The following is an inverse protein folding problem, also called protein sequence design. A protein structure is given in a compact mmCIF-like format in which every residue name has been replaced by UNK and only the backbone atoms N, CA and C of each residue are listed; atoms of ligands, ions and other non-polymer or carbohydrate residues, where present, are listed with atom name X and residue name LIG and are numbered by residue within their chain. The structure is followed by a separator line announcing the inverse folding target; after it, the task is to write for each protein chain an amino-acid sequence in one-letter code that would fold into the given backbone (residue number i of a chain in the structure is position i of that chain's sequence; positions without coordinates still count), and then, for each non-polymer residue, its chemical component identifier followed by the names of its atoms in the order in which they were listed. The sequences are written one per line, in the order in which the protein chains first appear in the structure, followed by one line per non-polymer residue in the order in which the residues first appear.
data_IF_770661684669
#
_entry.id   IF_770661684669
#
_cell.length_a   1.000
_cell.length_b   1.000
_cell.length_c   1.000
_cell.angle_alpha   90.00
_cell.angle_beta   90.00
_cell.angle_gamma   90.00
#
_symmetry.space_group_name_H-M   'P 1'
#
loop_
_entity.id
_entity.type
_entity.pdbx_description
1 polymer ?
#
# COMPACT_ATOMS: atom_id res chain seq x y z
N UNK A 1 8.11 28.33 5.07
CA UNK A 1 7.37 28.31 4.09
C UNK A 1 6.04 28.35 4.19
N UNK A 2 5.15 28.67 5.12
CA UNK A 2 3.68 29.40 4.97
C UNK A 2 3.02 30.62 5.37
N UNK A 3 3.88 31.25 5.40
CA UNK A 3 4.77 32.94 6.15
C UNK A 3 3.29 32.50 7.47
N UNK A 4 3.89 31.95 8.53
CA UNK A 4 2.43 31.69 9.58
C UNK A 4 3.04 31.21 10.85
N UNK A 5 3.08 32.60 11.75
CA UNK A 5 3.66 32.14 12.96
C UNK A 5 2.85 30.83 14.04
N UNK A 6 3.32 29.69 14.49
CA UNK A 6 3.01 28.79 15.26
C UNK A 6 3.54 29.13 16.27
N UNK A 7 2.68 28.46 17.51
CA UNK A 7 3.33 28.17 19.15
C UNK A 7 2.98 26.52 18.98
N UNK A 8 3.84 25.82 19.39
CA UNK A 8 3.95 24.31 19.58
C UNK A 8 4.61 24.06 21.37
N UNK A 9 3.30 23.40 21.81
CA UNK A 9 3.59 23.12 23.34
C UNK A 9 3.39 21.60 23.44
N UNK A 10 4.26 21.27 24.60
CA UNK A 10 3.91 19.48 24.50
C UNK A 10 3.05 19.44 25.32
N UNK A 11 2.17 18.38 24.77
CA UNK A 11 1.18 17.78 26.22
C UNK A 11 1.31 16.75 26.76
N UNK A 12 1.96 16.07 25.76
CA UNK A 12 2.67 14.32 26.41
C UNK A 12 3.84 13.99 26.21
N UNK A 13 4.13 13.31 26.87
CA UNK A 13 5.65 13.00 26.73
C UNK A 13 6.01 11.28 26.62
N UNK A 14 7.01 10.50 27.14
CA UNK A 14 7.17 9.43 26.09
C UNK A 14 6.77 8.75 27.15
N UNK A 15 6.60 9.34 29.35
CA UNK A 15 6.58 8.67 29.86
C UNK A 15 5.09 8.52 30.54
N UNK A 16 4.47 8.95 29.22
CA UNK A 16 2.85 9.09 29.30
C UNK A 16 2.27 8.10 28.30
N UNK A 17 2.94 8.14 26.97
CA UNK A 17 2.15 7.13 26.14
C UNK A 17 3.69 6.70 25.34
N UNK A 18 3.35 5.98 23.99
CA UNK A 18 4.67 5.82 23.02
C UNK A 18 5.07 6.61 22.32
N UNK A 19 4.55 7.81 22.06
CA UNK A 19 4.90 8.91 21.26
C UNK A 19 4.53 10.46 21.75
N UNK A 20 5.42 10.91 21.37
CA UNK A 20 5.30 12.51 22.36
C UNK A 20 4.00 13.53 20.89
N UNK A 21 3.02 14.10 22.14
CA UNK A 21 2.39 14.71 21.77
C UNK A 21 2.58 16.22 21.50
N UNK A 22 2.13 16.74 20.39
CA UNK A 22 2.43 18.29 19.97
C UNK A 22 1.15 18.70 19.85
N UNK A 23 1.28 20.08 20.63
CA UNK A 23 0.03 20.74 20.18
C UNK A 23 0.49 21.90 19.44
N UNK A 24 -0.25 22.45 18.18
CA UNK A 24 0.79 23.07 17.10
C UNK A 24 -0.66 24.56 16.81
N UNK A 25 -0.50 25.66 17.72
CA UNK A 25 -1.51 26.45 17.58
C UNK A 25 -0.85 28.26 16.96
N UNK A 26 -1.61 28.21 15.81
CA UNK A 26 -1.02 29.52 15.12
C UNK A 26 -1.30 30.72 16.18
N UNK A 27 -0.20 31.46 16.26
CA UNK A 27 -0.48 32.82 16.75
C UNK A 27 -0.77 34.47 16.47
N UNK A 28 -0.92 34.11 15.00
CA UNK A 28 -1.42 35.26 14.25
C UNK A 28 -2.70 34.93 13.93
N UNK A 29 -4.03 36.02 15.14
CA UNK A 29 -5.21 35.93 14.98
C UNK A 29 -5.60 37.40 14.07
N UNK A 30 -4.80 38.02 13.48
CA UNK A 30 -5.35 38.83 12.38
C UNK A 30 -6.22 39.17 11.14
N UNK A 31 -7.41 39.32 11.13
CA UNK A 31 -8.27 39.41 10.09
C UNK A 31 -8.08 38.18 8.92
N UNK A 32 -7.55 37.01 9.14
CA UNK A 32 -8.14 36.11 8.26
C UNK A 32 -9.47 35.86 8.48
N UNK A 33 -10.82 35.49 8.21
CA UNK A 33 -12.15 35.30 7.90
C UNK A 33 -11.11 33.49 7.87
N UNK A 34 -11.85 32.92 8.95
CA UNK A 34 -11.61 31.81 9.30
C UNK A 34 -11.25 30.80 7.89
N UNK A 35 -10.13 30.30 7.28
CA UNK A 35 -10.23 30.06 6.35
C UNK A 35 -11.51 29.00 6.51
N UNK A 36 -12.14 29.13 5.42
CA UNK A 36 -13.69 28.82 5.14
C UNK A 36 -13.32 27.06 5.58
N UNK A 37 -14.32 27.06 6.68
CA UNK A 37 -13.61 25.79 7.35
C UNK A 37 -13.38 25.24 6.61
N UNK A 38 -12.18 24.14 6.05
CA UNK A 38 -12.65 23.51 5.32
C UNK A 38 -13.17 22.26 6.17
N UNK A 39 -14.41 22.38 6.38
CA UNK A 39 -15.12 21.37 5.94
C UNK A 39 -14.94 20.63 4.78
N UNK A 40 -14.04 19.73 5.48
CA UNK A 40 -13.15 18.61 4.77
C UNK A 40 -14.56 18.41 3.26
N UNK A 41 -14.25 18.71 2.13
CA UNK A 41 -15.46 19.27 1.28
C UNK A 41 -16.22 17.84 1.78
N UNK A 42 -17.25 18.12 2.08
CA UNK A 42 -17.90 17.17 1.78
C UNK A 42 -18.91 16.38 0.80
N UNK A 43 -18.40 17.18 -0.37
CA UNK A 43 -17.92 16.41 -1.58
C UNK A 43 -17.78 14.83 -1.48
N UNK A 44 -17.42 14.47 -0.54
CA UNK A 44 -18.02 12.99 -0.72
C UNK A 44 -19.02 12.75 -0.21
N UNK A 45 -20.31 11.96 -1.04
CA UNK A 45 -20.93 11.66 -1.46
C UNK A 45 -21.29 10.68 -0.11
N UNK A 46 -22.85 11.11 0.67
CA UNK A 46 -23.02 9.73 1.53
C UNK A 46 -23.54 8.64 1.09
N UNK A 47 -23.21 8.36 -0.24
CA UNK A 47 -23.62 7.66 -0.92
C UNK A 47 -22.55 6.49 -1.10
N UNK A 48 -22.05 5.18 -1.30
CA UNK A 48 -21.18 4.76 -1.76
C UNK A 48 -21.67 4.93 -3.63
N UNK A 49 -20.11 5.63 -4.10
CA UNK A 49 -20.31 5.94 -5.56
C UNK A 49 -19.96 4.56 -6.53
N UNK A 50 -19.22 4.10 -5.40
CA UNK A 50 -18.10 2.67 -6.46
C UNK A 50 -18.89 1.48 -5.14
N UNK A 51 -18.95 0.49 -6.47
CA UNK A 51 -19.46 -1.13 -5.61
C UNK A 51 -18.29 -1.08 -5.65
N UNK A 52 -18.26 -2.25 -4.06
CA UNK A 52 -17.22 -3.00 -3.23
C UNK A 52 -16.29 -4.26 -5.23
N UNK A 53 -17.33 -4.23 -5.86
CA UNK A 53 -16.83 -5.22 -7.04
C UNK A 53 -16.35 -4.28 -8.37
N UNK A 54 -16.42 -3.18 -8.56
CA UNK A 54 -15.89 -2.03 -9.05
C UNK A 54 -14.41 -1.95 -8.25
N UNK A 55 -14.30 -1.67 -7.00
CA UNK A 55 -13.22 -0.94 -6.62
C UNK A 55 -11.85 -2.39 -6.57
N UNK A 56 -12.52 -3.51 -6.37
CA UNK A 56 -11.89 -4.63 -6.74
C UNK A 56 -11.09 -5.40 -8.09
N UNK A 57 -12.21 -4.45 -8.92
CA UNK A 57 -11.21 -4.19 -10.69
C UNK A 57 -10.60 -3.26 -10.47
N UNK A 58 -10.73 -1.98 -10.06
CA UNK A 58 -9.51 -0.87 -10.01
C UNK A 58 -8.49 -1.07 -8.85
N UNK A 59 -8.56 -1.63 -8.14
CA UNK A 59 -7.55 -2.24 -6.86
C UNK A 59 -7.18 -3.40 -7.37
N UNK A 60 -6.62 -4.46 -8.35
CA UNK A 60 -6.42 -5.79 -8.33
C UNK A 60 -5.32 -6.22 -6.59
N UNK A 61 -4.89 -5.27 -6.56
CA UNK A 61 -3.58 -5.49 -5.20
C UNK A 61 -4.19 -4.75 -4.28
N UNK A 62 -5.29 -5.28 -3.52
CA UNK A 62 -5.23 -5.19 -2.25
C UNK A 62 -5.77 -5.54 -1.29
N UNK A 63 -5.96 -5.82 -0.05
CA UNK A 63 -6.43 -6.95 1.39
C UNK A 63 -7.44 -5.59 2.09
N UNK A 64 -8.48 -6.13 2.46
CA UNK A 64 -9.11 -5.55 3.27
C UNK A 64 -9.49 -6.65 4.68
N UNK A 65 -9.06 -6.12 6.00
CA UNK A 65 -8.93 -7.06 7.09
C UNK A 65 -9.52 -6.03 8.22
N UNK A 66 -9.90 -6.68 9.32
CA UNK A 66 -10.69 -6.73 10.44
C UNK A 66 -9.52 -6.39 11.57
N UNK A 67 -9.67 -5.69 12.54
CA UNK A 67 -8.98 -5.78 13.89
C UNK A 67 -8.57 -6.79 14.24
N UNK A 68 -8.90 -8.20 14.26
CA UNK A 68 -8.60 -9.77 14.48
C UNK A 68 -7.26 -9.66 13.58
N UNK A 69 -7.09 -9.21 12.22
CA UNK A 69 -6.06 -9.07 11.19
C UNK A 69 -6.59 -10.19 10.36
N UNK A 70 -8.15 -10.65 10.38
CA UNK A 70 -8.59 -11.67 9.49
C UNK A 70 -8.99 -10.97 8.34
N UNK A 71 -8.39 -11.23 6.65
CA UNK A 71 -8.62 -10.78 5.93
C UNK A 71 -10.22 -11.16 5.40
N UNK A 72 -11.09 -9.66 4.96
CA UNK A 72 -12.59 -9.82 4.49
C UNK A 72 -12.37 -9.98 3.30
N UNK A 73 -11.81 -9.06 2.94
CA UNK A 73 -11.71 -8.76 1.18
C UNK A 73 -10.46 -8.73 0.28
N UNK A 74 -10.35 -9.58 -0.35
CA UNK A 74 -8.70 -9.39 -1.54
C UNK A 74 -9.33 -9.14 -3.21
N UNK A 75 -8.04 -8.07 -3.36
CA UNK A 75 -8.36 -7.93 -4.83
C UNK A 75 -8.06 -9.15 -6.10
N UNK A 76 -8.54 -8.79 -7.18
CA UNK A 76 -8.61 -10.21 -8.02
C UNK A 76 -6.88 -11.07 -8.43
N UNK A 77 -5.94 -10.13 -8.34
CA UNK A 77 -5.00 -10.71 -8.85
C UNK A 77 -4.09 -11.13 -7.53
N UNK A 78 -4.29 -10.78 -6.15
CA UNK A 78 -3.74 -11.18 -5.17
C UNK A 78 -4.63 -12.81 -4.75
N UNK A 79 -6.03 -12.68 -5.29
CA UNK A 79 -6.85 -13.82 -4.89
C UNK A 79 -6.21 -14.91 -5.69
N UNK A 80 -5.80 -14.37 -7.13
CA UNK A 80 -5.16 -15.48 -8.30
C UNK A 80 -3.91 -16.30 -7.68
N UNK A 81 -2.91 -15.27 -7.13
CA UNK A 81 -1.78 -15.63 -6.85
C UNK A 81 -1.88 -16.21 -5.85
N UNK A 82 -2.54 -15.72 -4.69
CA UNK A 82 -1.94 -16.11 -3.06
C UNK A 82 -3.93 -16.70 -2.55
N UNK A 83 -4.20 -17.95 -3.00
CA UNK A 83 -5.67 -18.54 -3.16
C UNK A 83 -5.89 -18.66 -1.27
N UNK A 84 -4.65 -19.00 -0.92
CA UNK A 84 -4.81 -18.74 0.63
C UNK A 84 -5.63 -17.79 1.42
N UNK A 85 -5.64 -16.35 0.93
CA UNK A 85 -5.94 -14.98 0.97
C UNK A 85 -7.78 -15.17 0.80
N UNK A 86 -7.89 -15.80 0.45
CA UNK A 86 -9.74 -16.22 -0.03
C UNK A 86 -10.63 -17.25 1.08
N UNK A 87 -10.00 -17.90 1.59
CA UNK A 87 -10.02 -18.66 2.33
C UNK A 87 -10.19 -17.85 3.85
N UNK A 88 -11.86 -18.75 4.45
CA UNK A 88 -12.40 -18.37 5.49
C UNK A 88 -11.59 -18.14 6.51
N UNK A 89 -11.54 -17.11 7.60
CA UNK A 89 -10.34 -16.93 8.84
C UNK A 89 -9.24 -16.44 8.65
N UNK A 90 -8.85 -16.61 7.74
CA UNK A 90 -7.41 -16.53 7.12
C UNK A 90 -6.75 -15.11 7.77
N UNK A 91 -5.25 -14.97 8.21
CA UNK A 91 -5.31 -13.69 8.97
C UNK A 91 -4.14 -13.34 7.67
N UNK A 92 -4.15 -11.75 7.31
CA UNK A 92 -3.17 -11.53 6.74
C UNK A 92 -1.89 -11.73 7.33
N UNK A 93 -1.35 -12.04 8.63
CA UNK A 93 -0.29 -12.44 9.00
C UNK A 93 0.35 -13.69 8.73
N UNK A 94 -0.71 -14.77 8.31
CA UNK A 94 -0.69 -15.96 7.87
C UNK A 94 0.12 -15.91 6.43
N UNK A 95 0.15 -15.00 6.02
CA UNK A 95 -0.15 -14.86 4.18
C UNK A 95 1.76 -14.12 4.22
N UNK A 96 1.76 -12.98 5.17
CA UNK A 96 2.78 -11.91 4.80
C UNK A 96 3.36 -11.72 5.89
N UNK A 97 4.79 -10.76 5.25
CA UNK A 97 5.59 -10.85 6.90
C UNK A 97 6.02 -9.48 6.42
N UNK A 98 6.02 -8.35 7.62
CA UNK A 98 6.45 -7.22 7.54
C UNK A 98 8.22 -7.24 7.21
N UNK A 99 8.18 -6.49 6.26
CA UNK A 99 10.07 -6.12 5.42
C UNK A 99 10.03 -4.41 6.43
N UNK A 100 9.09 -4.04 6.23
CA UNK A 100 9.15 -2.52 6.52
C UNK A 100 7.43 -1.92 6.94
N UNK A 101 7.78 -0.58 7.79
CA UNK A 101 8.37 -0.69 9.10
C UNK A 101 8.97 -2.34 9.51
N UNK A 102 9.84 -2.08 10.41
CA UNK A 102 10.31 -3.16 12.07
C UNK A 102 9.38 -2.97 12.65
N UNK A 103 8.03 -3.50 12.88
CA UNK A 103 7.26 -3.27 13.93
C UNK A 103 6.76 -4.94 13.43
N UNK A 104 5.64 -5.62 15.13
CA UNK A 104 5.13 -6.41 14.44
C UNK A 104 3.60 -6.16 13.86
N UNK A 105 3.27 -6.98 12.87
CA UNK A 105 2.11 -6.58 12.06
C UNK A 105 0.80 -6.88 12.76
N UNK A 106 0.39 -6.06 14.01
CA UNK A 106 -0.97 -5.78 14.64
C UNK A 106 -1.96 -4.66 14.14
N UNK A 107 -3.02 -5.03 14.27
CA UNK A 107 -3.65 -3.36 14.06
C UNK A 107 -3.28 -2.49 14.59
N UNK A 108 -3.52 -2.09 15.97
CA UNK A 108 -2.49 -0.87 16.60
C UNK A 108 -1.57 -0.59 16.13
N UNK A 109 -0.68 -1.43 15.90
CA UNK A 109 0.90 -0.84 15.30
C UNK A 109 0.67 -0.49 14.10
N UNK A 110 -0.12 -0.85 12.86
CA UNK A 110 -0.81 -0.27 11.98
C UNK A 110 -1.11 1.31 12.18
N UNK A 111 -1.71 0.88 12.57
CA UNK A 111 -3.11 2.63 13.37
C UNK A 111 -1.54 3.34 13.64
N UNK A 112 -1.32 3.49 14.40
CA UNK A 112 0.15 4.35 15.14
C UNK A 112 1.27 4.80 13.93
N UNK A 113 1.32 3.92 13.04
CA UNK A 113 2.09 3.70 11.91
C UNK A 113 1.26 4.42 10.54
N UNK A 114 0.18 5.37 10.44
CA UNK A 114 -0.63 4.70 9.32
C UNK A 114 -0.08 5.32 8.28
N UNK A 115 0.59 6.31 8.21
CA UNK A 115 1.50 7.45 7.34
C UNK A 115 2.51 6.84 6.74
N UNK A 116 2.88 5.65 7.31
CA UNK A 116 4.03 4.97 7.22
C UNK A 116 3.97 4.02 5.31
N UNK A 117 4.71 4.03 4.20
CA UNK A 117 5.01 3.08 3.44
C UNK A 117 4.98 1.74 3.99
N UNK A 118 4.31 0.07 3.78
CA UNK A 118 4.21 -1.12 4.13
C UNK A 118 5.17 -1.54 2.98
N UNK A 119 6.03 -2.11 3.45
CA UNK A 119 6.74 -3.85 2.38
C UNK A 119 6.34 -4.82 3.22
N UNK A 120 5.31 -5.46 2.69
CA UNK A 120 5.33 -6.68 3.29
C UNK A 120 5.56 -7.96 2.08
N UNK A 121 6.20 -9.13 2.78
CA UNK A 121 6.83 -10.25 1.96
C UNK A 121 6.16 -11.33 2.48
N UNK A 122 5.44 -11.97 1.36
CA UNK A 122 4.94 -13.38 1.22
C UNK A 122 5.54 -14.32 2.25
N UNK A 123 5.28 -15.32 2.59
CA UNK A 123 5.61 -16.73 3.59
C UNK A 123 5.90 -17.29 2.09
N UNK A 124 6.72 -18.13 2.45
CA UNK A 124 6.86 -19.32 1.58
C UNK A 124 5.42 -20.17 1.89
N UNK A 125 5.25 -21.01 0.29
CA UNK A 125 4.44 -21.65 -0.02
C UNK A 125 2.57 -21.01 -0.01
N UNK A 126 2.76 -19.28 0.04
CA UNK A 126 1.37 -19.40 0.21
C UNK A 126 1.12 -18.80 -1.27
N UNK A 127 2.38 -18.31 -2.32
CA UNK A 127 2.31 -18.43 -3.86
C UNK A 127 1.69 -19.84 -4.35
N UNK A 128 0.41 -18.92 -5.50
CA UNK A 128 0.34 -20.59 -6.13
C UNK A 128 1.48 -20.18 -7.90
N UNK A 129 2.36 -20.60 -7.61
CA UNK A 129 3.53 -20.43 -8.85
C UNK A 129 4.07 -21.98 -9.26
N UNK A 130 4.48 -21.96 -10.37
CA UNK A 130 4.95 -23.49 -11.36
C UNK A 130 6.44 -22.94 -11.35
N UNK A 131 7.00 -21.87 -10.50
CA UNK A 131 8.02 -21.81 -10.50
C UNK A 131 9.25 -21.73 -9.70
N UNK A 132 10.29 -21.80 -9.84
CA UNK A 132 11.39 -22.01 -9.16
C UNK A 132 11.34 -21.52 -7.32
N UNK A 133 11.61 -22.51 -6.42
CA UNK A 133 11.68 -21.46 -4.96
C UNK A 133 11.99 -19.71 -4.47
N UNK A 134 13.26 -19.66 -5.50
CA UNK A 134 13.32 -18.24 -5.34
C UNK A 134 12.50 -17.45 -6.04
N UNK A 135 11.32 -17.43 -6.75
CA UNK A 135 10.06 -17.15 -7.41
C UNK A 135 8.99 -17.29 -6.89
N UNK A 136 9.13 -17.70 -5.52
CA UNK A 136 7.88 -18.38 -5.10
C UNK A 136 7.39 -17.50 -3.60
N UNK A 137 8.36 -16.14 -3.72
CA UNK A 137 7.78 -15.34 -2.65
C UNK A 137 7.36 -14.00 -3.48
N UNK A 138 6.82 -12.90 -2.84
CA UNK A 138 6.29 -11.92 -3.67
C UNK A 138 6.46 -10.70 -2.49
N UNK A 139 7.32 -9.44 -2.71
CA UNK A 139 7.13 -8.48 -2.16
C UNK A 139 5.88 -7.26 -2.72
N UNK A 140 5.32 -7.06 -1.86
CA UNK A 140 4.05 -6.07 -1.64
C UNK A 140 4.24 -4.76 -1.45
N UNK A 141 4.25 -3.29 -1.88
CA UNK A 141 4.76 -2.05 -1.36
C UNK A 141 3.44 -1.03 -1.39
N UNK A 142 3.07 -0.88 -0.52
CA UNK A 142 1.41 0.16 -0.52
C UNK A 142 1.75 1.05 0.63
N UNK A 143 0.20 1.13 0.97
CA UNK A 143 -0.19 1.97 1.96
C UNK A 143 -0.93 1.23 2.97
N UNK A 144 -1.51 1.61 4.12
CA UNK A 144 -2.62 1.50 5.08
C UNK A 144 -3.45 2.26 5.12
N UNK A 145 -4.91 2.01 4.95
CA UNK A 145 -5.76 3.20 5.00
C UNK A 145 -6.86 2.50 6.17
N UNK A 146 -7.21 3.36 7.43
CA UNK A 146 -8.26 2.96 8.10
C UNK A 146 -9.40 3.93 7.80
N UNK A 147 -10.53 2.76 7.77
CA UNK A 147 -11.98 3.22 7.22
C UNK A 147 -12.34 3.00 8.79
N UNK A 148 -12.68 4.31 9.52
CA UNK A 148 -13.44 4.54 10.91
C UNK A 148 -14.84 4.30 11.02
N UNK A 149 -15.79 4.46 10.05
CA UNK A 149 -17.05 3.89 10.06
C UNK A 149 -17.15 2.33 9.61
N UNK A 150 -16.72 1.21 9.34
CA UNK A 150 -16.41 -0.35 9.35
C UNK A 150 -15.77 -1.03 10.11
N UNK A 151 -14.56 0.23 10.88
CA UNK A 151 -13.62 -0.61 11.68
C UNK A 151 -12.87 -1.39 11.01
N UNK A 152 -12.44 -0.97 9.75
CA UNK A 152 -11.41 -1.79 9.13
C UNK A 152 -9.96 -1.17 8.33
N UNK A 153 -9.39 -1.77 8.18
CA UNK A 153 -7.82 -1.41 7.59
C UNK A 153 -7.72 -2.31 6.03
N UNK A 154 -7.23 -0.89 5.18
CA UNK A 154 -7.62 -1.33 3.82
C UNK A 154 -5.39 -1.46 3.43
N UNK A 155 -5.01 -2.55 2.77
CA UNK A 155 -3.91 -2.58 2.50
C UNK A 155 -4.06 -2.15 0.97
N UNK A 156 -3.53 -1.14 0.41
CA UNK A 156 -3.60 -0.94 -1.41
C UNK A 156 -2.18 -1.01 -1.29
N UNK A 157 -1.82 -1.60 -1.97
CA UNK A 157 -0.18 -2.14 -2.42
C UNK A 157 0.13 -2.42 -4.54
N UNK A 158 0.95 -2.01 -4.47
CA UNK A 158 1.26 -2.67 -5.95
C UNK A 158 2.75 -4.01 -5.57
N UNK A 159 2.71 -4.93 -6.65
CA UNK A 159 3.95 -5.83 -6.48
C UNK A 159 5.32 -5.69 -6.89
N UNK A 160 6.34 -5.43 -5.99
CA UNK A 160 7.39 -5.14 -6.22
C UNK A 160 8.25 -5.85 -7.53
N UNK A 161 8.29 -5.57 -8.74
CA UNK A 161 8.75 -6.42 -10.06
C UNK A 161 9.66 -5.49 -10.67
N UNK A 162 10.41 -6.36 -11.09
CA UNK A 162 11.59 -5.12 -11.88
C UNK A 162 11.44 -5.54 -13.45
N UNK A 163 11.01 -6.50 -14.09
CA UNK A 163 10.86 -6.09 -15.76
C UNK A 163 10.23 -7.46 -15.56
N UNK A 164 9.22 -7.44 -16.99
CA UNK A 164 8.48 -8.68 -17.34
C UNK A 164 8.83 -10.06 -17.35
N UNK A 165 9.74 -10.34 -17.11
CA UNK A 165 10.58 -11.90 -16.71
C UNK A 165 10.40 -12.09 -15.07
N UNK A 166 10.68 -11.29 -14.54
CA UNK A 166 10.43 -11.51 -12.98
C UNK A 166 8.73 -11.20 -12.79
N UNK A 167 8.05 -10.61 -13.18
CA UNK A 167 6.83 -10.36 -12.89
C UNK A 167 6.17 -12.10 -13.80
N UNK A 168 6.32 -12.55 -14.72
CA UNK A 168 6.12 -13.93 -15.27
C UNK A 168 6.65 -14.99 -14.71
N UNK A 169 7.61 -15.14 -13.91
CA UNK A 169 8.33 -16.08 -12.95
C UNK A 169 7.48 -16.21 -11.86
N UNK A 170 7.18 -14.96 -11.36
CA UNK A 170 6.00 -15.38 -9.61
C UNK A 170 4.26 -15.19 -10.49
N UNK A 171 4.06 -15.97 -11.66
CA UNK A 171 2.79 -15.98 -11.71
C UNK A 171 1.83 -14.86 -12.11
N UNK A 172 2.42 -13.21 -12.34
CA UNK A 172 1.58 -12.33 -12.60
C UNK A 172 2.01 -12.00 -13.93
N UNK A 173 0.91 -11.41 -14.64
CA UNK A 173 1.09 -10.63 -16.07
C UNK A 173 0.67 -9.00 -15.97
N UNK A 174 1.08 -8.39 -17.18
CA UNK A 174 1.30 -7.23 -16.86
C UNK A 174 -0.19 -6.33 -17.37
N UNK A 175 -1.27 -7.35 -17.74
CA UNK A 175 -2.53 -7.20 -18.09
C UNK A 175 -2.86 -6.92 -16.29
N UNK A 176 -2.68 -7.61 -15.05
CA UNK A 176 -2.49 -7.62 -13.45
C UNK A 176 -2.54 -6.33 -13.14
N UNK A 177 -1.33 -5.35 -13.82
CA UNK A 177 -1.18 -3.95 -13.36
C UNK A 177 -2.03 -2.79 -13.95
N UNK A 178 -2.83 -2.88 -13.39
CA UNK A 178 -3.79 -1.42 -13.56
C UNK A 178 -3.16 -0.38 -14.92
N UNK A 179 -3.72 0.14 -15.52
CA UNK A 179 -3.23 1.55 -16.81
C UNK A 179 -2.75 2.59 -15.76
N UNK A 180 -3.38 2.83 -14.76
CA UNK A 180 -3.37 4.20 -13.97
C UNK A 180 -2.63 3.95 -12.59
N UNK A 181 -1.44 2.95 -12.84
CA UNK A 181 -0.55 2.53 -11.97
C UNK A 181 0.96 2.56 -12.44
N UNK A 182 1.74 3.33 -12.17
CA UNK A 182 3.06 3.41 -12.74
C UNK A 182 3.79 2.88 -12.38
N UNK A 183 3.49 1.88 -11.88
CA UNK A 183 3.96 0.54 -11.58
C UNK A 183 4.56 -0.03 -13.33
N UNK A 184 3.40 -0.16 -13.97
CA UNK A 184 3.53 -0.88 -15.45
C UNK A 184 4.01 -0.08 -15.68
N UNK A 185 4.38 1.57 -16.25
CA UNK A 185 4.86 2.55 -16.99
C UNK A 185 6.43 2.03 -16.53
N UNK A 186 6.97 1.98 -15.29
CA UNK A 186 8.25 1.56 -14.58
C UNK A 186 8.66 0.17 -15.00
N UNK A 187 8.16 -0.86 -15.18
CA UNK A 187 8.06 -2.28 -15.75
C UNK A 187 8.56 -2.27 -17.56
N UNK A 188 7.52 -1.56 -18.21
CA UNK A 188 7.67 -1.77 -19.76
C UNK A 188 9.17 -0.85 -19.71
N UNK A 189 9.19 0.57 -19.29
CA UNK A 189 10.64 0.99 -19.22
C UNK A 189 11.95 0.34 -18.82
N UNK A 190 11.78 -0.67 -18.31
CA UNK A 190 13.14 -1.50 -17.93
C UNK A 190 13.53 -2.26 -18.66
N UNK A 191 12.58 -3.09 -19.67
CA UNK A 191 12.38 -3.74 -20.70
C UNK A 191 13.29 -2.78 -21.86
N UNK A 192 12.49 -1.30 -22.00
CA UNK A 192 13.26 -0.71 -22.93
C UNK A 192 14.62 -0.63 -22.79
N UNK A 193 14.84 -0.31 -21.64
CA UNK A 193 16.65 0.14 -21.55
C UNK A 193 17.27 -1.27 -22.13
N UNK A 194 16.58 -2.65 -20.81
CA UNK A 194 17.50 -3.60 -21.40
C UNK A 194 17.58 -4.12 -22.98
N UNK A 195 16.83 -3.72 -23.88
CA UNK A 195 16.57 -3.93 -25.23
C UNK A 195 17.39 -2.76 -25.74
N UNK A 196 17.46 -1.49 -25.25
CA UNK A 196 18.49 -0.56 -25.95
C UNK A 196 19.75 -0.81 -25.51
N UNK A 197 20.28 -1.76 -24.43
CA UNK A 197 21.42 -1.90 -23.99
C UNK A 197 21.67 -3.19 -24.72
N UNK A 198 21.22 -4.03 -25.03
CA UNK A 198 21.65 -5.15 -25.94
C UNK A 198 21.62 -5.04 -27.18
N UNK A 199 20.87 -3.79 -28.04
CA UNK A 199 21.13 -3.31 -28.96
C UNK A 199 23.21 -2.17 -28.88
N UNK A 200 22.91 -1.59 -27.98
CA UNK A 200 24.03 -1.09 -28.26
C UNK A 200 25.40 -1.82 -27.77
N UNK A 201 25.19 -2.61 -27.21
CA UNK A 201 26.49 -3.86 -26.57
C UNK A 201 26.98 -4.37 -28.08
N UNK A 202 26.00 -4.85 -28.95
CA UNK A 202 26.20 -5.81 -30.30
C UNK A 202 26.75 -4.86 -31.49
N UNK A 203 26.14 -3.44 -31.18
CA UNK A 203 27.32 -2.81 -32.17
C UNK A 203 28.52 -2.13 -31.74
N UNK A 204 28.97 -2.69 -30.61
CA UNK A 204 29.92 -2.14 -29.87
C UNK A 204 31.26 -3.55 -30.52
N UNK A 205 30.05 -4.92 -30.78
CA UNK A 205 30.85 -6.16 -30.86
C UNK A 205 31.16 -6.04 -32.49
N UNK A 206 30.86 -5.09 -33.81
CA UNK A 206 30.84 -5.08 -35.14
C UNK A 206 31.74 -3.88 -35.12
#
# INVERSE_FOLDING_TARGET
LHDTEVQMDILKTKEDCDHVQFLITEKSGHDRVAPPQIEEMETLSLEPKVSPKTFCRVFPFHLVFDRNMCILQCGSTLGRVMPSALRKDTKITDLLNPVRPHLDLTFDNILSHINTVYVLKSREDVMFTEAPLEFSSLRLKGQMLYIPEADLMIFLCYPSVVNLDDLTRRGLYISDIPLHDATRDLVLMSEQFEADYKLTRNLEFL
#
